data_IF_086539797286
#
_entry.id   IF_086539797286
#
_cell.length_a   1.000
_cell.length_b   1.000
_cell.length_c   1.000
_cell.angle_alpha   90.00
_cell.angle_beta   90.00
_cell.angle_gamma   90.00
#
_symmetry.space_group_name_H-M   'P 1'
#
loop_
_entity.id
_entity.type
_entity.pdbx_description
1 polymer ?
#
# COMPACT_ATOMS: atom_id res chain seq x y z
N UNK A 1 34.18 -35.33 -9.94
CA UNK A 1 33.51 -34.24 -9.47
C UNK A 1 32.21 -36.04 -8.83
N UNK A 2 32.22 -36.36 -7.71
CA UNK A 2 31.56 -37.38 -7.30
C UNK A 2 29.78 -36.79 -7.56
N UNK A 3 29.55 -37.79 -7.58
CA UNK A 3 27.43 -38.06 -8.22
C UNK A 3 26.91 -37.34 -6.82
N UNK A 4 27.09 -37.41 -5.64
CA UNK A 4 26.71 -36.67 -4.67
C UNK A 4 26.79 -35.11 -4.83
N UNK A 5 27.97 -34.60 -5.49
CA UNK A 5 27.97 -32.98 -5.57
C UNK A 5 27.02 -32.68 -7.02
N UNK A 6 26.96 -33.21 -7.56
CA UNK A 6 25.66 -33.01 -8.85
C UNK A 6 24.68 -32.81 -8.69
N UNK A 7 24.22 -34.04 -7.67
CA UNK A 7 23.00 -33.66 -7.05
C UNK A 7 22.38 -32.85 -5.74
N UNK A 8 22.96 -32.44 -5.28
CA UNK A 8 23.25 -31.15 -4.05
C UNK A 8 23.49 -29.95 -5.20
N UNK A 9 24.11 -29.38 -6.11
CA UNK A 9 23.93 -28.56 -6.59
C UNK A 9 22.77 -28.32 -7.99
N UNK A 10 22.29 -29.63 -8.55
CA UNK A 10 20.52 -29.41 -8.63
C UNK A 10 19.61 -29.34 -7.87
N UNK A 11 19.57 -29.48 -6.51
CA UNK A 11 18.66 -29.48 -5.61
C UNK A 11 18.37 -27.89 -5.52
N UNK A 12 20.36 -27.14 -5.43
CA UNK A 12 19.63 -25.85 -4.80
C UNK A 12 18.97 -25.21 -5.75
N UNK A 13 19.60 -25.34 -7.15
CA UNK A 13 19.53 -24.57 -8.75
C UNK A 13 17.40 -24.79 -8.57
N UNK A 14 16.80 -25.63 -8.13
CA UNK A 14 15.76 -26.45 -8.46
C UNK A 14 15.11 -25.45 -7.18
N UNK A 15 16.11 -24.88 -5.70
CA UNK A 15 15.08 -24.32 -4.85
C UNK A 15 15.39 -22.82 -5.35
N UNK A 16 16.40 -22.07 -5.91
CA UNK A 16 15.76 -20.91 -6.25
C UNK A 16 15.13 -21.05 -7.45
N UNK A 17 15.29 -21.14 -7.97
CA UNK A 17 14.20 -21.18 -9.39
C UNK A 17 12.62 -21.29 -9.17
N UNK A 18 12.32 -22.49 -7.83
CA UNK A 18 10.85 -22.04 -6.87
C UNK A 18 11.03 -21.01 -6.07
N UNK A 19 11.86 -20.01 -5.95
CA UNK A 19 11.85 -18.95 -4.81
C UNK A 19 11.32 -17.69 -5.67
N UNK A 20 11.99 -17.74 -6.97
CA UNK A 20 11.81 -16.39 -7.79
C UNK A 20 10.16 -16.67 -8.26
N UNK A 21 9.49 -17.92 -8.97
CA UNK A 21 8.18 -17.75 -9.38
C UNK A 21 7.24 -17.89 -8.34
N UNK A 22 7.81 -18.27 -6.98
CA UNK A 22 6.45 -17.40 -5.80
C UNK A 22 6.42 -15.87 -5.77
N UNK A 23 7.85 -15.22 -5.89
CA UNK A 23 7.54 -13.78 -5.70
C UNK A 23 7.45 -13.51 -7.46
N UNK A 24 7.37 -13.68 -7.67
CA UNK A 24 6.88 -13.00 -9.40
C UNK A 24 5.04 -13.19 -9.36
N UNK A 25 4.65 -14.62 -8.86
CA UNK A 25 3.27 -15.22 -8.74
C UNK A 25 2.93 -14.01 -7.38
N UNK A 26 3.74 -13.94 -6.60
CA UNK A 26 2.98 -12.72 -5.30
C UNK A 26 2.74 -11.04 -5.56
N UNK A 27 4.51 -10.84 -7.24
CA UNK A 27 3.62 -9.58 -7.75
C UNK A 27 2.38 -9.36 -7.96
N UNK A 28 2.20 -10.18 -9.09
CA UNK A 28 1.30 -10.45 -10.28
C UNK A 28 0.05 -10.22 -9.11
N UNK A 29 -0.54 -10.98 -8.23
CA UNK A 29 -1.17 -10.78 -7.27
C UNK A 29 -1.46 -9.41 -7.16
N UNK A 30 -0.21 -8.78 -6.10
CA UNK A 30 -0.75 -7.39 -5.76
C UNK A 30 -0.73 -6.15 -6.83
N UNK A 31 -0.52 -6.18 -7.96
CA UNK A 31 -0.89 -5.55 -8.88
C UNK A 31 -2.19 -5.70 -9.20
N UNK A 32 -2.53 -7.31 -9.77
CA UNK A 32 -4.12 -7.27 -10.14
C UNK A 32 -5.08 -6.64 -8.83
N UNK A 33 -4.67 -6.58 -7.68
CA UNK A 33 -5.59 -5.88 -6.66
C UNK A 33 -5.17 -4.87 -6.71
N UNK A 34 -4.28 -4.25 -6.97
CA UNK A 34 -3.78 -2.69 -6.76
C UNK A 34 -4.92 -2.02 -8.14
N UNK A 35 -4.58 -2.81 -9.27
CA UNK A 35 -5.60 -1.73 -10.27
C UNK A 35 -7.04 -2.07 -10.05
N UNK A 36 -7.34 -3.28 -9.41
CA UNK A 36 -9.05 -3.20 -9.01
C UNK A 36 -9.22 -2.26 -7.70
N UNK A 37 -8.73 -1.89 -6.82
CA UNK A 37 -8.47 -0.74 -6.35
C UNK A 37 -8.66 0.14 -6.78
N UNK A 38 -7.57 0.98 -7.67
CA UNK A 38 -7.83 1.68 -8.61
C UNK A 38 -8.95 1.98 -9.26
N UNK A 39 -9.49 1.29 -9.79
CA UNK A 39 -10.87 0.95 -10.61
C UNK A 39 -12.15 1.44 -10.00
N UNK A 40 -12.18 0.71 -8.63
CA UNK A 40 -13.23 0.93 -7.16
C UNK A 40 -13.32 2.89 -7.02
N UNK A 41 -11.59 2.97 -6.73
CA UNK A 41 -11.98 4.43 -5.73
C UNK A 41 -12.30 5.16 -7.54
N UNK A 42 -11.82 5.27 -8.79
CA UNK A 42 -12.12 5.79 -9.56
C UNK A 42 -13.60 5.92 -9.99
N UNK A 43 -14.13 4.75 -9.64
CA UNK A 43 -15.93 4.51 -9.97
C UNK A 43 -16.51 5.26 -8.36
N UNK A 44 -16.08 4.92 -7.03
CA UNK A 44 -16.74 5.35 -6.01
C UNK A 44 -16.56 6.96 -5.88
N UNK A 45 -15.29 7.50 -5.91
CA UNK A 45 -15.02 8.62 -5.25
C UNK A 45 -15.10 9.59 -6.67
N UNK A 46 -15.89 10.77 -6.82
CA UNK A 46 -16.06 12.08 -7.77
C UNK A 46 -15.02 12.83 -7.24
N UNK A 47 -13.87 13.04 -8.82
CA UNK A 47 -12.64 14.18 -8.12
C UNK A 47 -11.43 12.99 -8.83
N UNK A 48 -11.31 11.79 -8.17
CA UNK A 48 -10.83 10.45 -8.32
C UNK A 48 -9.58 10.47 -9.60
N UNK A 49 -9.92 10.65 -10.62
CA UNK A 49 -9.35 11.15 -12.12
C UNK A 49 -8.41 12.10 -12.00
N UNK A 50 -9.28 13.24 -11.96
CA UNK A 50 -8.20 14.38 -11.42
C UNK A 50 -7.08 14.37 -11.04
N UNK A 51 -7.43 13.73 -9.39
CA UNK A 51 -6.34 13.77 -8.56
C UNK A 51 -5.07 12.96 -8.45
N UNK A 52 -5.71 11.80 -9.72
CA UNK A 52 -4.42 10.68 -9.79
C UNK A 52 -3.83 11.51 -11.39
N UNK A 53 -4.46 12.02 -12.03
CA UNK A 53 -3.86 13.07 -13.33
C UNK A 53 -2.76 13.92 -13.12
N UNK A 54 -3.15 14.47 -11.33
CA UNK A 54 -2.21 15.38 -11.30
C UNK A 54 -0.65 14.98 -10.47
N UNK A 55 -1.09 13.82 -9.83
CA UNK A 55 -0.22 12.89 -9.08
C UNK A 55 1.19 12.75 -9.69
N UNK A 56 2.55 13.31 -9.10
CA UNK A 56 3.52 12.26 -9.53
C UNK A 56 4.15 10.58 -9.18
N UNK A 57 3.30 10.19 -8.45
CA UNK A 57 2.94 8.73 -7.79
C UNK A 57 1.61 8.66 -7.20
N UNK A 58 1.42 7.52 -7.08
CA UNK A 58 0.07 6.60 -6.39
C UNK A 58 0.40 5.22 -5.33
N UNK A 59 0.02 5.25 -4.33
CA UNK A 59 1.05 4.61 -3.48
C UNK A 59 -1.03 3.31 -3.09
N UNK A 60 -0.64 2.46 -3.35
CA UNK A 60 -2.13 1.87 -3.29
C UNK A 60 -1.78 0.30 -2.22
N UNK A 61 -2.28 0.76 -1.44
CA UNK A 61 -2.87 -0.78 -0.48
C UNK A 61 -4.12 -1.21 -0.74
N UNK A 62 -4.25 -2.14 -1.69
CA UNK A 62 -5.90 -2.69 -2.01
C UNK A 62 -6.11 -2.91 -1.00
N UNK A 63 -5.59 -3.82 0.52
CA UNK A 63 -6.22 -4.60 1.54
C UNK A 63 -4.99 -4.18 3.01
N UNK A 64 -5.68 -3.58 3.98
CA UNK A 64 -4.59 -3.55 5.22
C UNK A 64 -5.82 -3.90 6.16
N UNK A 65 -5.63 -5.28 7.04
CA UNK A 65 -6.56 -5.88 7.67
C UNK A 65 -5.80 -5.63 8.92
N UNK A 66 -7.05 -5.55 9.59
CA UNK A 66 -6.59 -5.31 11.18
C UNK A 66 -7.13 -6.77 11.99
N UNK A 67 -6.47 -6.75 13.04
CA UNK A 67 -6.54 -8.10 13.69
C UNK A 67 -6.32 -7.87 15.25
N UNK A 68 -6.92 -8.40 16.03
CA UNK A 68 -6.69 -7.99 17.66
C UNK A 68 -8.15 -8.13 18.30
N UNK A 69 -7.55 -8.10 19.95
CA UNK A 69 -8.93 -8.13 20.89
C UNK A 69 -7.69 -6.99 21.63
N UNK A 70 -8.31 -5.49 22.23
CA UNK A 70 -7.62 -4.72 22.52
C UNK A 70 -6.64 -3.86 22.09
N UNK A 71 -5.62 -4.82 22.13
CA UNK A 71 -4.53 -4.62 21.08
C UNK A 71 -4.13 -5.43 20.04
N UNK A 72 -4.05 -4.80 19.08
CA UNK A 72 -4.18 -5.67 17.50
C UNK A 72 -2.49 -4.86 16.93
N UNK A 73 -2.99 -5.46 15.67
CA UNK A 73 -2.17 -4.79 14.13
C UNK A 73 -2.52 -4.51 13.44
N UNK A 74 -2.29 -3.84 12.43
CA UNK A 74 -2.58 -3.56 11.26
C UNK A 74 -1.55 -4.00 9.92
N UNK A 75 -1.63 -4.62 9.18
CA UNK A 75 -0.59 -5.25 8.27
C UNK A 75 -1.33 -5.01 6.74
N UNK A 76 -0.78 -4.40 5.60
CA UNK A 76 -0.95 -4.67 4.35
C UNK A 76 -0.03 -4.26 3.35
N UNK A 77 0.01 -5.10 2.23
CA UNK A 77 0.62 -4.81 1.11
C UNK A 77 0.06 -4.09 -0.50
N UNK A 78 1.07 -3.44 -0.97
CA UNK A 78 0.86 -2.62 -1.77
C UNK A 78 1.49 -2.31 -3.21
N UNK A 79 1.98 -1.25 -4.31
CA UNK A 79 2.30 -0.73 -5.15
C UNK A 79 2.59 0.20 -5.16
N UNK A 80 3.45 0.97 -5.75
CA UNK A 80 3.85 2.19 -5.92
C UNK A 80 3.90 2.45 -7.17
N UNK A 81 3.27 3.31 -7.90
CA UNK A 81 2.77 3.44 -9.52
C UNK A 81 3.01 4.85 -9.76
N UNK A 82 3.83 5.26 -10.69
CA UNK A 82 4.31 6.47 -11.61
C UNK A 82 4.07 6.09 -12.86
N UNK A 83 3.44 6.90 -13.35
CA UNK A 83 2.82 7.05 -14.67
C UNK A 83 2.46 5.77 -15.05
N UNK A 84 1.32 5.26 -14.22
CA UNK A 84 0.89 3.88 -14.46
C UNK A 84 1.71 2.65 -14.01
N UNK A 85 2.82 2.58 -14.76
CA UNK A 85 3.48 1.26 -13.64
C UNK A 85 4.01 0.90 -12.11
N UNK A 86 4.10 -0.21 -12.23
CA UNK A 86 4.71 -0.66 -10.96
C UNK A 86 5.95 -0.16 -10.69
N UNK A 87 6.59 0.68 -9.57
CA UNK A 87 8.02 0.99 -9.99
C UNK A 87 8.61 0.25 -8.59
N UNK A 88 7.97 -0.04 -7.71
CA UNK A 88 8.49 -0.70 -6.21
C UNK A 88 7.03 -1.10 -5.25
N UNK A 89 6.97 -2.29 -4.77
CA UNK A 89 6.18 -2.75 -4.21
C UNK A 89 6.33 -2.28 -2.58
N UNK A 90 5.75 -1.95 -1.55
CA UNK A 90 5.74 -2.16 0.21
C UNK A 90 4.59 -2.93 0.36
N UNK A 91 4.91 -3.15 1.78
CA UNK A 91 4.08 -3.50 2.86
C UNK A 91 4.01 -1.82 3.93
N UNK A 92 2.57 -2.53 4.85
CA UNK A 92 2.56 -1.09 6.04
C UNK A 92 2.13 -2.11 7.05
N UNK A 93 2.60 -1.43 8.18
CA UNK A 93 2.66 -1.87 9.46
C UNK A 93 1.92 -0.92 10.06
N UNK A 94 1.33 -1.04 11.58
CA UNK A 94 0.72 -0.01 12.45
C UNK A 94 0.16 -1.01 13.65
N UNK A 95 0.60 -0.43 15.22
CA UNK A 95 0.05 -0.98 16.19
C UNK A 95 -1.35 -0.51 16.41
N UNK A 96 -2.48 -0.83 16.84
CA UNK A 96 -3.72 -0.65 16.81
C UNK A 96 -4.27 -1.09 18.23
N UNK A 97 -4.64 -0.23 19.29
CA UNK A 97 -5.70 -0.07 20.42
C UNK A 97 -7.32 0.10 19.80
N UNK A 98 -7.72 -0.87 20.68
CA UNK A 98 -9.45 -0.77 20.40
C UNK A 98 -9.90 -1.52 20.80
N UNK A 99 -10.99 -1.53 21.27
CA UNK A 99 -12.26 -2.82 21.28
C UNK A 99 -12.72 -2.98 20.14
N UNK A 100 -12.43 -3.93 19.33
CA UNK A 100 -13.03 -4.21 18.20
C UNK A 100 -12.58 -6.06 18.04
N UNK A 101 -13.78 -6.39 18.25
CA UNK A 101 -14.10 -7.61 18.08
C UNK A 101 -14.04 -7.75 16.19
N UNK A 102 -13.79 -8.38 16.33
CA UNK A 102 -13.17 -9.12 14.61
C UNK A 102 -12.27 -8.46 13.38
N UNK A 103 -11.90 -9.14 12.17
CA UNK A 103 -11.10 -8.84 11.05
C UNK A 103 -11.84 -7.70 10.45
N UNK A 104 -11.19 -6.77 10.38
CA UNK A 104 -11.49 -4.97 9.48
C UNK A 104 -10.54 -5.53 7.84
N UNK A 105 -11.25 -4.63 7.15
CA UNK A 105 -9.96 -4.32 5.67
C UNK A 105 -10.60 -3.35 5.86
N UNK A 106 -9.34 -2.00 5.18
CA UNK A 106 -9.24 -1.04 4.54
C UNK A 106 -9.20 -1.39 3.39
N UNK A 107 -9.01 -0.22 2.33
CA UNK A 107 -8.14 0.28 1.41
C UNK A 107 -7.51 1.99 1.64
N UNK A 108 -6.48 1.87 0.86
CA UNK A 108 -5.32 2.96 1.34
C UNK A 108 -5.03 3.44 0.27
N UNK A 109 -5.12 4.73 -0.10
CA UNK A 109 -4.23 5.26 -1.82
C UNK A 109 -3.78 6.64 -1.04
N UNK A 110 -2.48 6.54 -1.17
CA UNK A 110 -1.37 7.83 -1.18
C UNK A 110 -1.09 8.15 -2.45
N UNK A 111 -1.69 9.57 -2.32
CA UNK A 111 -1.47 10.40 -3.75
C UNK A 111 -0.40 11.42 -3.52
N UNK A 112 0.73 11.43 -4.07
CA UNK A 112 2.01 12.42 -3.65
C UNK A 112 1.41 13.36 -4.94
N UNK A 113 1.12 14.42 -4.79
CA UNK A 113 1.29 15.59 -5.51
C UNK A 113 2.27 16.43 -5.69
N UNK A 114 3.39 16.14 -4.67
CA UNK A 114 4.42 17.05 -4.87
C UNK A 114 5.86 15.85 -5.12
N UNK A 115 6.79 16.33 -6.02
CA UNK A 115 7.94 15.29 -6.83
C UNK A 115 9.24 15.49 -5.27
N UNK A 116 9.32 16.50 -4.41
CA UNK A 116 10.32 16.26 -3.59
C UNK A 116 9.96 15.25 -2.53
N UNK A 117 8.27 15.22 -2.13
CA UNK A 117 8.50 14.76 -1.18
C UNK A 117 7.87 13.08 -1.84
N UNK A 118 7.66 12.55 -2.66
CA UNK A 118 8.14 11.66 -3.43
C UNK A 118 9.10 10.77 -3.79
N UNK A 119 9.83 12.10 -4.03
CA UNK A 119 11.39 11.09 -3.45
C UNK A 119 11.78 10.94 -2.33
N UNK A 120 12.00 12.23 -1.23
CA UNK A 120 11.90 11.78 -0.31
C UNK A 120 11.08 10.34 0.59
N UNK A 121 10.16 10.15 0.15
CA UNK A 121 9.65 8.92 0.30
C UNK A 121 10.74 7.66 -0.24
N UNK A 122 10.79 7.69 -1.55
CA UNK A 122 11.31 6.64 -2.49
C UNK A 122 12.95 6.39 -1.97
N UNK A 123 13.75 7.29 -1.15
CA UNK A 123 15.04 7.52 -0.38
C UNK A 123 14.94 6.60 0.86
N UNK A 124 13.58 6.31 1.30
CA UNK A 124 13.54 6.06 2.63
C UNK A 124 13.29 4.61 2.62
N UNK A 125 13.79 3.50 3.45
CA UNK A 125 13.36 1.86 3.10
C UNK A 125 12.03 1.90 4.28
N UNK A 126 12.43 2.65 5.20
CA UNK A 126 11.43 2.47 6.47
C UNK A 126 10.62 4.22 6.67
N UNK A 127 9.59 4.39 6.04
CA UNK A 127 9.34 5.48 5.83
C UNK A 127 7.81 5.43 7.09
N UNK A 128 7.90 6.19 8.12
CA UNK A 128 6.53 6.65 9.05
C UNK A 128 5.91 7.76 8.92
N UNK A 129 4.42 7.42 8.82
CA UNK A 129 3.57 8.57 8.37
C UNK A 129 3.45 9.54 9.88
N UNK A 130 3.63 10.75 9.80
CA UNK A 130 3.43 12.02 10.63
C UNK A 130 5.17 12.14 11.40
N UNK A 131 6.13 11.20 11.28
CA UNK A 131 7.33 11.66 11.74
C UNK A 131 8.05 11.86 10.20
N UNK A 132 8.47 10.95 9.42
CA UNK A 132 9.17 11.42 8.05
C UNK A 132 8.52 12.00 6.89
N UNK A 133 7.02 12.54 7.07
CA UNK A 133 5.94 13.72 6.23
C UNK A 133 4.67 13.29 6.83
N UNK A 134 4.32 14.53 6.47
CA UNK A 134 3.17 14.78 6.58
C UNK A 134 2.20 14.45 5.81
N UNK A 135 0.88 13.77 5.86
CA UNK A 135 -0.25 13.23 5.26
C UNK A 135 -1.57 13.71 5.66
N UNK A 136 -2.10 14.42 4.79
CA UNK A 136 -3.44 15.15 4.83
C UNK A 136 -4.24 13.46 4.53
N UNK A 137 -5.08 12.94 5.77
CA UNK A 137 -6.09 12.20 5.38
C UNK A 137 -7.19 12.30 5.04
N UNK A 138 -7.78 11.61 3.93
CA UNK A 138 -9.63 12.11 3.44
C UNK A 138 -9.98 10.60 4.00
N UNK A 139 -11.31 10.47 4.55
CA UNK A 139 -11.92 9.54 4.74
C UNK A 139 -12.98 9.50 3.75
N UNK A 140 -13.50 8.48 2.74
CA UNK A 140 -14.31 8.51 1.57
C UNK A 140 -15.39 7.59 1.78
N UNK A 141 -16.60 8.23 2.28
CA UNK A 141 -17.36 7.52 2.50
C UNK A 141 -18.09 7.04 1.22
N UNK A 142 -19.47 6.03 1.24
CA UNK A 142 -20.27 5.72 -0.25
C UNK A 142 -20.94 7.28 -1.04
N UNK A 143 -20.30 7.59 -1.98
CA UNK A 143 -20.51 8.82 -2.79
C UNK A 143 -19.96 9.90 -2.72
N UNK A 144 -18.52 9.87 -1.80
CA UNK A 144 -17.65 10.73 -1.33
C UNK A 144 -17.31 11.95 -2.36
N UNK A 145 -16.94 13.06 -2.09
CA UNK A 145 -16.44 13.83 -3.54
C UNK A 145 -15.39 14.29 -2.06
N UNK A 146 -14.09 14.62 -3.31
CA UNK A 146 -12.79 14.86 -2.74
C UNK A 146 -13.14 16.52 -2.67
N UNK A 147 -13.05 17.14 -1.28
CA UNK A 147 -12.41 18.33 -0.92
C UNK A 147 -11.26 18.87 -1.77
N UNK A 148 -11.38 19.60 -2.48
CA UNK A 148 -10.18 20.41 -3.20
C UNK A 148 -9.03 20.94 -2.61
N UNK A 149 -9.65 21.36 -1.63
CA UNK A 149 -8.67 22.58 -0.51
C UNK A 149 -7.90 21.49 0.36
N UNK A 150 -7.93 20.28 0.37
CA UNK A 150 -7.29 18.91 0.83
C UNK A 150 -6.13 18.66 -0.37
N UNK A 151 -6.06 19.46 -1.61
CA UNK A 151 -5.21 18.96 -2.80
C UNK A 151 -4.05 19.74 -2.62
N UNK A 152 -4.04 20.59 -1.41
CA UNK A 152 -2.96 21.67 -1.39
C UNK A 152 -1.75 21.13 -0.73
N UNK A 153 -1.76 19.99 -0.60
CA UNK A 153 -0.72 18.93 0.05
C UNK A 153 -0.27 18.27 -0.52
N UNK A 154 1.36 18.01 -0.28
CA UNK A 154 2.15 17.31 -1.01
C UNK A 154 1.80 15.58 -0.95
N UNK A 155 1.10 15.27 -0.23
CA UNK A 155 0.85 13.80 0.17
C UNK A 155 -0.63 13.75 0.87
N UNK A 156 -1.11 13.38 -0.07
CA UNK A 156 -3.05 12.81 0.55
C UNK A 156 -2.77 11.66 0.66
N UNK A 157 -3.93 11.02 1.74
CA UNK A 157 -4.01 9.84 1.53
C UNK A 157 -5.73 9.71 2.02
N UNK A 158 -5.92 8.91 0.76
CA UNK A 158 -7.31 8.18 0.84
C UNK A 158 -8.16 7.36 1.42
N UNK A 159 -8.50 6.97 2.50
CA UNK A 159 -9.22 6.14 2.95
C UNK A 159 -10.44 5.51 2.60
N UNK A 160 -10.86 4.42 1.82
CA UNK A 160 -12.17 3.80 1.69
C UNK A 160 -12.21 2.48 1.53
N UNK A 161 -13.96 2.68 2.15
CA UNK A 161 -14.00 0.63 2.43
C UNK A 161 -15.33 0.49 1.57
N UNK A 162 -15.42 -0.03 1.36
CA UNK A 162 -16.51 -0.90 0.52
C UNK A 162 -17.96 -1.12 1.51
N UNK A 163 -17.66 -0.55 3.00
CA UNK A 163 -18.49 -0.75 3.75
C UNK A 163 -18.75 0.25 4.64
N UNK A 164 -18.33 1.60 4.85
CA UNK A 164 -18.60 2.54 5.14
C UNK A 164 -18.45 2.69 6.49
N UNK A 165 -17.84 1.72 7.21
CA UNK A 165 -18.10 1.94 8.91
C UNK A 165 -16.43 2.20 9.33
N UNK A 166 -15.91 3.56 9.00
CA UNK A 166 -14.35 3.53 9.55
C UNK A 166 -14.65 5.10 10.01
N UNK A 167 -15.28 4.77 11.39
CA UNK A 167 -14.60 6.26 12.50
C UNK A 167 -13.30 5.74 13.36
N UNK A 168 -12.53 6.76 13.10
CA UNK A 168 -11.25 7.05 13.80
C UNK A 168 -9.80 6.37 13.50
N UNK A 169 -9.86 6.64 11.96
CA UNK A 169 -8.38 6.11 11.76
C UNK A 169 -7.54 7.20 12.01
N UNK A 170 -6.77 7.01 12.68
CA UNK A 170 -5.01 7.60 12.53
C UNK A 170 -4.07 6.63 11.59
N UNK A 171 -3.61 7.35 11.04
CA UNK A 171 -2.59 6.85 10.34
C UNK A 171 -1.40 6.79 10.45
N UNK A 172 -1.31 8.11 11.88
CA UNK A 172 0.24 8.37 12.52
C UNK A 172 0.73 7.02 12.97
N UNK A 173 1.77 6.93 12.72
CA UNK A 173 2.44 5.91 13.49
C UNK A 173 3.07 4.85 12.38
N UNK A 174 1.62 4.75 11.55
CA UNK A 174 2.01 3.80 10.63
C UNK A 174 3.34 3.80 9.82
N UNK A 175 4.05 2.51 9.64
CA UNK A 175 5.35 2.19 8.83
C UNK A 175 5.29 1.72 7.43
N UNK A 176 5.70 2.54 6.48
CA UNK A 176 5.74 1.57 4.83
C UNK A 176 7.22 1.50 4.94
N UNK A 177 7.33 0.14 4.52
CA UNK A 177 8.20 -0.76 4.46
C UNK A 177 8.18 -0.86 2.96
N UNK A 178 9.92 -0.75 2.48
CA UNK A 178 9.54 -0.88 0.91
C UNK A 178 10.21 -2.67 0.39
N UNK A 179 9.56 -3.39 -0.06
CA UNK A 179 9.75 -4.86 -0.54
C UNK A 179 10.96 -5.35 -1.01
N UNK A 180 12.24 -5.35 -0.35
CA UNK A 180 13.13 -6.05 -1.53
C UNK A 180 12.34 -7.05 -2.24
N UNK A 181 13.18 -7.29 -3.51
CA UNK A 181 12.80 -8.62 -4.41
C UNK A 181 13.99 -8.66 -5.10
N UNK A 182 15.76 -9.42 -4.20
CA UNK A 182 16.67 -9.93 -4.86
C UNK A 182 15.98 -10.83 -5.72
#
# INVERSE_FOLDING_TARGET
MSVATRHVAFALLAALAMSGAALAASKEKIDKRVDKALAEFRSAVKGADAVIAKSVGVLVFPSIKKAGIGVGGEYGEGALRIGGRTVSYYSTAAASIGFQLGAQARRQILVFLDQSALDKFRSSDNWEIGVDGSVTVVVVGAGGQIDATKLNQPIVAFIFDSKGLMYNLALEGSKITRIHTD
#
